data_IF_947681781030
#
_entry.id   IF_947681781030
#
_cell.length_a   1.000
_cell.length_b   1.000
_cell.length_c   1.000
_cell.angle_alpha   90.00
_cell.angle_beta   90.00
_cell.angle_gamma   90.00
#
_symmetry.space_group_name_H-M   'P 1'
#
loop_
_entity.id
_entity.type
_entity.pdbx_description
1 polymer ?
#
# COMPACT_ATOMS: atom_id res chain seq x y z
N UNK A 1 -37.22 9.95 -0.57
CA UNK A 1 -37.21 8.87 -0.18
C UNK A 1 -35.86 9.00 0.92
N UNK A 2 -36.04 8.71 2.13
CA UNK A 2 -35.14 8.30 3.14
C UNK A 2 -33.71 8.43 2.78
N UNK A 3 -33.02 9.75 3.66
CA UNK A 3 -31.69 10.06 4.26
C UNK A 3 -31.66 9.15 5.21
N UNK A 4 -30.26 8.01 5.64
CA UNK A 4 -30.45 7.49 6.80
C UNK A 4 -29.83 8.24 7.61
N UNK A 5 -30.45 8.50 8.67
CA UNK A 5 -30.21 9.44 9.52
C UNK A 5 -27.93 8.57 10.09
N UNK A 6 -27.38 9.17 9.93
CA UNK A 6 -25.95 8.62 10.74
C UNK A 6 -26.23 9.13 12.22
N UNK A 7 -25.98 8.20 12.94
CA UNK A 7 -26.12 8.19 14.50
C UNK A 7 -24.74 8.90 15.03
N UNK A 8 -24.25 10.05 14.76
CA UNK A 8 -22.95 10.64 15.51
C UNK A 8 -23.57 10.82 17.10
N UNK A 9 -23.05 10.13 17.35
CA UNK A 9 -23.34 9.98 18.99
C UNK A 9 -21.56 9.76 19.30
N UNK A 10 -20.96 11.34 19.39
CA UNK A 10 -19.62 11.69 19.40
C UNK A 10 -19.97 13.08 20.04
N UNK A 11 -19.45 13.33 20.98
CA UNK A 11 -19.03 14.70 21.56
C UNK A 11 -18.61 15.47 21.44
N UNK A 12 -19.42 17.06 20.81
CA UNK A 12 -18.69 17.86 19.61
C UNK A 12 -17.28 18.50 20.41
N UNK A 13 -16.56 17.91 21.02
CA UNK A 13 -15.03 18.19 21.60
C UNK A 13 -13.90 17.44 21.35
N UNK A 14 -14.00 16.37 20.94
CA UNK A 14 -13.18 15.81 20.58
C UNK A 14 -12.46 16.06 19.59
N UNK A 15 -10.74 16.36 19.58
CA UNK A 15 -10.44 16.45 18.04
C UNK A 15 -10.47 15.35 17.49
N UNK A 16 -10.72 15.76 15.87
CA UNK A 16 -11.11 15.10 14.74
C UNK A 16 -9.63 14.16 14.89
N UNK A 17 -10.17 12.69 14.73
CA UNK A 17 -8.62 11.94 14.62
C UNK A 17 -8.67 11.44 13.28
N UNK A 18 -7.54 11.72 12.83
CA UNK A 18 -7.03 10.85 11.57
C UNK A 18 -6.79 9.48 11.43
N UNK A 19 -7.21 8.74 11.00
CA UNK A 19 -7.11 7.72 11.11
C UNK A 19 -5.22 6.88 10.42
N UNK A 20 -4.53 6.32 11.35
CA UNK A 20 -3.46 5.73 10.51
C UNK A 20 -3.76 4.71 9.27
N UNK A 21 -2.28 5.35 8.14
CA UNK A 21 -3.07 4.62 6.33
C UNK A 21 -1.58 3.46 6.72
N UNK A 22 -1.86 2.65 6.15
CA UNK A 22 -1.08 1.42 5.86
C UNK A 22 -1.08 0.48 4.81
N UNK A 23 0.04 0.13 4.56
CA UNK A 23 -0.18 -0.33 2.95
C UNK A 23 1.04 -1.82 3.09
N UNK A 24 1.45 -2.37 2.19
CA UNK A 24 2.25 -3.22 2.03
C UNK A 24 3.39 -2.69 0.91
N UNK A 25 4.88 -2.98 2.04
CA UNK A 25 6.30 -2.44 0.59
C UNK A 25 6.24 -3.55 0.46
N UNK A 26 6.88 -4.12 -0.79
CA UNK A 26 7.13 -5.03 -1.51
C UNK A 26 8.34 -5.03 -2.18
N UNK A 27 9.52 -5.59 -1.69
CA UNK A 27 10.63 -5.24 -2.23
C UNK A 27 11.60 -6.48 -2.93
N UNK A 28 12.54 -6.40 -4.02
CA UNK A 28 13.14 -7.07 -4.66
C UNK A 28 13.70 -7.93 -3.66
N UNK A 29 14.53 -9.52 -3.95
CA UNK A 29 14.85 -10.07 -2.48
C UNK A 29 16.61 -9.64 -2.03
N UNK A 30 16.70 -9.31 -2.47
CA UNK A 30 18.62 -8.56 -1.97
C UNK A 30 18.06 -7.42 -0.86
N UNK A 31 17.07 -6.22 -1.24
CA UNK A 31 17.15 -4.81 -1.08
C UNK A 31 16.32 -5.48 0.25
N UNK A 32 15.33 -6.20 0.39
CA UNK A 32 14.28 -6.64 0.78
C UNK A 32 15.14 -7.57 2.36
N UNK A 33 16.42 -8.29 2.27
CA UNK A 33 16.80 -8.88 2.89
C UNK A 33 17.59 -7.91 4.07
N UNK A 34 18.43 -7.08 3.16
CA UNK A 34 18.98 -5.81 3.74
C UNK A 34 18.21 -4.98 4.57
N UNK A 35 17.33 -4.43 3.95
CA UNK A 35 15.81 -3.64 4.74
C UNK A 35 15.62 -4.90 5.91
N UNK A 36 15.62 -5.63 5.54
CA UNK A 36 15.51 -6.57 7.21
C UNK A 36 16.10 -6.90 8.32
N UNK A 37 17.35 -6.91 7.83
CA UNK A 37 18.44 -7.08 8.65
C UNK A 37 18.93 -5.94 9.43
N UNK A 38 18.91 -4.71 8.66
CA UNK A 38 18.82 -2.89 8.82
C UNK A 38 17.72 -2.74 10.26
N UNK A 39 16.36 -3.26 10.09
CA UNK A 39 15.53 -3.00 10.87
C UNK A 39 15.67 -4.17 12.13
N UNK A 40 15.61 -5.07 11.80
CA UNK A 40 16.14 -5.90 12.83
C UNK A 40 17.46 -5.89 13.92
N UNK A 41 18.60 -4.86 13.39
CA UNK A 41 19.95 -4.60 14.33
C UNK A 41 19.68 -3.32 14.65
N UNK A 42 17.92 -2.49 14.67
CA UNK A 42 17.68 -1.49 15.02
C UNK A 42 18.68 0.07 14.55
N UNK A 43 19.30 -0.60 13.07
CA UNK A 43 19.76 0.60 12.82
C UNK A 43 18.80 1.47 11.93
N UNK A 44 19.16 3.33 12.24
CA UNK A 44 18.51 3.79 11.53
C UNK A 44 18.22 4.10 9.86
N UNK A 45 16.85 4.22 9.82
CA UNK A 45 16.28 4.26 8.51
C UNK A 45 16.33 5.26 7.74
N UNK A 46 17.29 6.61 8.64
CA UNK A 46 16.97 7.67 8.07
C UNK A 46 18.04 8.47 6.84
N UNK A 47 17.65 8.99 5.93
CA UNK A 47 18.48 9.13 4.51
C UNK A 47 19.16 7.81 3.96
N UNK A 48 18.98 6.47 4.16
CA UNK A 48 18.77 5.21 3.49
C UNK A 48 16.96 5.08 3.03
N UNK A 49 16.28 4.92 3.57
CA UNK A 49 14.83 4.90 3.00
C UNK A 49 14.01 5.94 2.32
N UNK A 50 14.23 6.18 1.50
CA UNK A 50 12.74 7.26 1.28
C UNK A 50 11.53 6.55 0.06
N UNK A 51 10.51 7.31 0.12
CA UNK A 51 9.38 6.74 -0.85
C UNK A 51 8.69 8.20 -1.42
N UNK A 52 8.92 8.02 -3.12
CA UNK A 52 8.22 9.56 -3.57
C UNK A 52 7.26 8.83 -4.40
N UNK A 53 6.13 9.47 -4.40
CA UNK A 53 4.75 8.98 -5.23
C UNK A 53 5.09 10.09 -6.23
N UNK A 54 3.87 9.37 -7.00
CA UNK A 54 3.68 11.11 -8.47
C UNK A 54 2.72 11.02 -7.77
N UNK A 55 2.44 12.25 -8.56
CA UNK A 55 0.98 12.90 -8.27
C UNK A 55 -0.48 12.17 -8.49
N UNK A 56 -0.37 11.00 -9.75
CA UNK A 56 -1.47 10.12 -9.63
C UNK A 56 -1.73 9.00 -8.60
N UNK A 57 -0.62 8.86 -7.79
CA UNK A 57 -0.36 7.98 -6.97
C UNK A 57 -0.64 6.25 -7.01
N UNK A 58 -0.17 6.15 -8.23
CA UNK A 58 0.28 4.69 -8.97
C UNK A 58 1.41 4.36 -8.69
N UNK A 59 2.33 5.40 -9.26
CA UNK A 59 3.53 5.27 -9.42
C UNK A 59 4.58 5.94 -8.30
N UNK A 60 5.93 5.97 -8.48
CA UNK A 60 6.56 6.33 -7.46
C UNK A 60 8.12 5.60 -7.43
N UNK A 61 9.26 6.53 -6.99
CA UNK A 61 10.37 5.80 -6.26
C UNK A 61 10.54 5.70 -4.90
N UNK A 62 11.25 4.54 -4.72
CA UNK A 62 11.51 4.02 -3.62
C UNK A 62 13.42 4.02 -3.52
N UNK A 63 13.98 4.62 -2.59
CA UNK A 63 14.91 4.54 -2.72
C UNK A 63 15.38 3.76 -1.23
N UNK A 64 16.51 2.91 -1.55
CA UNK A 64 17.12 1.93 -0.31
C UNK A 64 18.60 2.06 -0.47
N UNK A 65 19.52 2.72 0.79
CA UNK A 65 20.86 2.45 0.32
C UNK A 65 21.33 3.17 -1.57
N UNK A 66 21.85 2.18 -2.09
CA UNK A 66 22.18 2.17 -3.03
C UNK A 66 21.18 1.94 -4.25
N UNK A 67 19.75 1.00 -4.08
CA UNK A 67 19.48 1.26 -4.83
C UNK A 67 18.19 2.29 -5.26
N UNK A 68 17.97 2.46 -6.33
CA UNK A 68 16.85 2.95 -7.00
C UNK A 68 16.34 2.21 -7.39
N UNK A 69 14.62 1.94 -6.91
CA UNK A 69 13.53 0.87 -7.05
C UNK A 69 12.46 1.82 -8.04
N UNK A 70 11.86 1.19 -9.13
CA UNK A 70 10.85 1.67 -9.38
C UNK A 70 9.10 1.31 -8.90
N UNK A 71 8.33 1.64 -8.68
CA UNK A 71 7.61 1.27 -7.31
C UNK A 71 6.22 1.79 -8.18
N UNK A 72 5.58 0.44 -8.12
CA UNK A 72 3.90 0.58 -8.68
C UNK A 72 3.27 0.17 -7.26
N UNK A 73 1.74 1.24 -7.23
CA UNK A 73 0.52 0.74 -6.33
C UNK A 73 -0.28 0.09 -6.80
N UNK A 74 -0.56 -1.19 -6.09
CA UNK A 74 -1.38 -1.83 -7.08
C UNK A 74 -2.79 -2.30 -5.52
N UNK A 75 -4.15 -2.66 -6.40
CA UNK A 75 -4.99 -2.88 -5.49
C UNK A 75 -4.82 -4.48 -4.46
N UNK A 76 -4.63 -4.67 -3.29
CA UNK A 76 -5.00 -6.05 -3.23
C UNK A 76 -6.62 -6.60 -3.60
N UNK A 77 -6.65 -8.09 -4.09
CA UNK A 77 -7.97 -8.86 -4.59
C UNK A 77 -8.84 -8.74 -3.05
N UNK A 78 -8.32 -8.17 -1.59
CA UNK A 78 -8.55 -8.97 -0.69
C UNK A 78 -8.09 -7.72 0.28
N UNK A 79 -9.36 -7.62 1.67
CA UNK A 79 -8.80 -6.41 2.66
C UNK A 79 -8.35 -7.62 4.24
N UNK A 80 -7.04 -6.88 4.22
CA UNK A 80 -5.91 -7.39 5.48
C UNK A 80 -6.49 -6.33 6.34
N UNK A 81 -6.52 -6.98 7.71
CA UNK A 81 -6.64 -5.95 9.04
C UNK A 81 -5.26 -5.92 9.58
N UNK A 82 -4.60 -4.70 10.53
CA UNK A 82 -3.78 -4.97 10.83
C UNK A 82 -3.91 -5.20 12.51
N UNK A 83 -3.78 -6.04 13.09
CA UNK A 83 -4.10 -6.27 14.61
C UNK A 83 -2.67 -5.88 15.31
N UNK A 84 -2.63 -5.63 16.70
CA UNK A 84 -1.83 -5.56 17.80
C UNK A 84 -2.51 -5.96 18.92
N UNK A 85 -1.01 -6.81 19.39
CA UNK A 85 -1.52 -7.35 20.76
C UNK A 85 -0.91 -7.36 21.62
N UNK A 86 -0.26 -7.26 22.67
CA UNK A 86 0.50 -6.90 24.19
C UNK A 86 0.59 -8.55 24.58
N UNK A 87 -0.59 -9.72 24.41
CA UNK A 87 -0.40 -10.77 25.04
C UNK A 87 -0.97 -11.85 24.00
N UNK A 88 -0.72 -11.62 23.08
CA UNK A 88 -1.34 -13.06 21.63
C UNK A 88 -2.18 -13.30 22.54
N UNK A 89 -3.25 -13.01 22.70
CA UNK A 89 -4.74 -13.88 23.03
C UNK A 89 -5.78 -12.26 22.67
N UNK A 90 -5.30 -11.03 22.94
CA UNK A 90 -6.36 -10.14 22.58
C UNK A 90 -6.39 -9.41 21.40
N UNK A 91 -6.64 -9.14 20.14
CA UNK A 91 -6.50 -8.75 19.31
C UNK A 91 -6.87 -7.67 19.24
N UNK A 92 -6.38 -6.04 18.72
CA UNK A 92 -7.22 -4.75 18.57
C UNK A 92 -6.68 -4.82 16.91
N UNK A 93 -7.46 -4.19 16.37
CA UNK A 93 -7.52 -3.63 15.13
C UNK A 93 -6.77 -2.07 14.90
N UNK A 94 -6.18 -1.87 14.17
CA UNK A 94 -5.71 -0.81 14.10
C UNK A 94 -5.58 0.04 12.57
N UNK A 95 -5.54 -1.08 11.41
CA UNK A 95 -5.52 -0.02 10.01
C UNK A 95 -6.56 -1.45 9.29
N UNK A 96 -7.05 -0.75 8.39
CA UNK A 96 -7.45 -1.96 7.18
C UNK A 96 -6.07 -1.56 5.84
N UNK A 97 -5.84 -2.45 5.48
CA UNK A 97 -4.94 -2.95 4.20
C UNK A 97 -5.55 -3.15 2.61
N UNK A 98 -5.51 -2.50 2.21
CA UNK A 98 -5.98 -2.74 0.45
C UNK A 98 -5.30 -2.51 -0.38
N UNK A 99 -3.77 -1.93 -0.05
CA UNK A 99 -3.37 -1.69 -1.23
C UNK A 99 -1.77 -2.21 -0.96
N UNK A 100 -0.57 -2.46 -2.05
CA UNK A 100 1.13 -3.04 -1.93
C UNK A 100 1.37 -1.96 -2.85
N UNK A 101 2.59 -1.42 -2.87
CA UNK A 101 3.93 -0.73 -3.53
C UNK A 101 4.94 -1.87 -3.91
N UNK A 102 4.61 -2.24 -5.13
CA UNK A 102 5.54 -3.14 -5.64
C UNK A 102 6.52 -2.19 -6.46
N UNK A 103 8.06 -2.71 -5.59
CA UNK A 103 9.53 -2.66 -6.37
C UNK A 103 9.85 -3.27 -7.06
N UNK A 104 10.39 -2.73 -8.16
CA UNK A 104 11.22 -3.35 -9.20
C UNK A 104 12.70 -2.22 -9.50
N UNK A 105 13.94 -3.18 -9.98
CA UNK A 105 14.74 -2.78 -10.66
C UNK A 105 14.87 -1.50 -11.90
N UNK A 106 13.73 -2.68 -12.81
CA UNK A 106 13.75 -1.87 -13.84
C UNK A 106 12.25 -1.24 -13.93
N UNK A 107 12.31 -0.15 -14.74
CA UNK A 107 10.91 0.49 -15.44
C UNK A 107 10.49 0.25 -16.27
N UNK A 108 8.49 -0.30 -15.58
CA UNK A 108 7.63 -1.32 -16.58
C UNK A 108 6.65 -0.27 -17.31
N UNK A 109 7.04 0.73 -17.24
CA UNK A 109 6.54 1.87 -17.84
C UNK A 109 5.86 1.54 -19.49
N UNK A 110 6.57 0.45 -20.12
CA UNK A 110 6.56 -0.10 -21.35
C UNK A 110 5.33 -1.45 -21.77
N UNK A 111 4.42 -1.64 -21.06
CA UNK A 111 3.53 -2.75 -21.30
C UNK A 111 2.05 -2.80 -20.94
N UNK A 112 1.44 -1.68 -20.54
CA UNK A 112 -0.10 -1.60 -19.79
C UNK A 112 -1.48 -0.94 -20.33
N UNK A 113 -1.14 -0.43 -21.68
CA UNK A 113 -2.05 0.16 -22.53
C UNK A 113 -2.83 -0.50 -23.54
N UNK A 114 -1.92 -1.69 -24.29
CA UNK A 114 -2.45 -2.16 -25.32
C UNK A 114 -3.00 -3.92 -25.38
N UNK A 115 -3.52 -4.57 -24.31
CA UNK A 115 -4.34 -5.34 -24.72
C UNK A 115 -5.19 -5.52 -23.33
N UNK A 116 -6.95 -4.99 -23.77
CA UNK A 116 -8.14 -5.38 -23.72
C UNK A 116 -8.34 -6.30 -25.07
N UNK A 117 -8.76 -7.63 -25.06
CA UNK A 117 -9.15 -7.92 -26.46
C UNK A 117 -10.87 -7.99 -26.46
N UNK A 118 -11.16 -6.69 -27.04
CA UNK A 118 -12.72 -6.53 -27.48
C UNK A 118 -13.19 -7.60 -28.01
N UNK A 119 -14.29 -8.47 -27.00
CA UNK A 119 -15.00 -9.34 -27.42
C UNK A 119 -16.09 -9.20 -28.23
N UNK A 120 -15.58 -9.61 -29.81
CA UNK A 120 -16.25 -9.63 -30.86
C UNK A 120 -17.68 -10.46 -30.45
N UNK A 121 -18.55 -10.41 -29.94
CA UNK A 121 -19.86 -10.98 -30.51
C UNK A 121 -20.26 -11.13 -31.80
N UNK A 122 -20.39 -12.63 -32.64
CA UNK A 122 -21.08 -11.97 -34.00
C UNK A 122 -22.67 -12.29 -33.84
N UNK A 123 -22.86 -11.35 -34.63
CA UNK A 123 -24.16 -11.68 -35.00
C UNK A 123 -24.35 -12.50 -36.06
N UNK A 124 -25.10 -13.66 -35.77
CA UNK A 124 -25.89 -14.57 -36.29
C UNK A 124 -26.66 -14.29 -37.33
N UNK A 125 -26.70 -14.59 -38.68
CA UNK A 125 -27.62 -14.25 -39.91
C UNK A 125 -28.43 -15.88 -39.42
#
# INVERSE_FOLDING_TARGET
MNRHPTTDYKNRSEPQVELESQFILRLPPEPARVLRETLRNGLSLKDRLSIKLENDMRYGEVRFDHWLLHGKIVDLPTIVESLKTIDNKSFYKTADICQMLICKEEDDHTTTDEESPVRQKKRSQ
#
